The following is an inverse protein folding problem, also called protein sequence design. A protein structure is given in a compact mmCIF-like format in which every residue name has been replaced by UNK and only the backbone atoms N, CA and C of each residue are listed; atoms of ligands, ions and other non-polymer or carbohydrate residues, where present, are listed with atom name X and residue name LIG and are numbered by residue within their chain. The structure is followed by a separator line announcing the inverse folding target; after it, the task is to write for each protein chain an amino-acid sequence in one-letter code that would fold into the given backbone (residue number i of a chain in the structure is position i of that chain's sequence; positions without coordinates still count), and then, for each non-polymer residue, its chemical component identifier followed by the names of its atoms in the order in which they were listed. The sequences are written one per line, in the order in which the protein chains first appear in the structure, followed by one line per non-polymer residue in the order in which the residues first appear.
data_IF_860073920743
#
_entry.id   IF_860073920743
#
_cell.length_a   1.000
_cell.length_b   1.000
_cell.length_c   1.000
_cell.angle_alpha   90.00
_cell.angle_beta   90.00
_cell.angle_gamma   90.00
#
_symmetry.space_group_name_H-M   'P 1'
#
loop_
_entity.id
_entity.type
_entity.pdbx_description
1 polymer ?
#
# COMPACT_ATOMS: atom_id res chain seq x y z
N UNK A 1 0.86 26.64 -18.61
CA UNK A 1 1.66 25.71 -18.13
C UNK A 1 1.65 25.27 -16.81
N UNK A 2 1.89 23.49 -16.62
CA UNK A 2 1.10 22.70 -15.84
C UNK A 2 1.16 23.11 -14.56
N UNK A 3 -0.19 22.96 -13.92
CA UNK A 3 -0.05 23.75 -12.72
C UNK A 3 0.62 22.14 -12.03
N UNK A 4 1.30 22.01 -10.65
CA UNK A 4 2.05 21.59 -10.30
C UNK A 4 1.34 20.16 -9.27
N UNK A 5 -0.07 20.57 -9.20
CA UNK A 5 -0.95 19.96 -8.48
C UNK A 5 -1.82 18.85 -9.25
N UNK A 6 -1.76 19.31 -10.64
CA UNK A 6 -2.20 18.29 -11.84
C UNK A 6 -1.32 17.41 -12.48
N UNK A 7 0.23 17.80 -12.58
CA UNK A 7 0.95 16.57 -12.30
C UNK A 7 1.54 15.49 -11.33
N UNK A 8 1.33 16.28 -10.12
CA UNK A 8 1.20 15.05 -8.66
C UNK A 8 0.27 14.05 -8.71
N UNK A 9 -1.13 14.51 -9.00
CA UNK A 9 -2.44 13.59 -9.04
C UNK A 9 -1.98 12.76 -10.42
N UNK A 10 -1.54 13.07 -10.94
CA UNK A 10 -1.02 11.82 -12.57
C UNK A 10 -0.21 10.95 -12.19
N UNK A 11 1.10 11.49 -11.17
CA UNK A 11 2.05 10.85 -10.90
C UNK A 11 1.18 9.73 -9.51
N UNK A 12 0.38 10.61 -8.60
CA UNK A 12 0.06 9.38 -7.81
C UNK A 12 -1.03 8.83 -8.57
N UNK A 13 -1.72 8.38 -9.19
CA UNK A 13 -2.48 7.92 -9.80
C UNK A 13 -1.89 6.39 -10.25
N UNK A 14 -0.80 7.05 -10.82
CA UNK A 14 -0.27 5.79 -11.88
C UNK A 14 0.54 5.06 -10.31
N UNK A 15 1.47 5.47 -9.85
CA UNK A 15 2.02 5.29 -8.66
C UNK A 15 1.49 4.02 -7.65
N UNK A 16 0.22 4.42 -7.55
CA UNK A 16 -1.03 4.22 -6.39
C UNK A 16 -1.54 2.64 -7.09
N UNK A 17 -1.71 2.40 -8.48
CA UNK A 17 -2.13 1.41 -8.51
C UNK A 17 -0.64 0.79 -8.99
N UNK A 18 0.07 0.67 -9.42
CA UNK A 18 1.47 -0.20 -9.30
C UNK A 18 1.58 -0.77 -7.83
N UNK A 19 1.56 0.11 -6.71
CA UNK A 19 1.55 0.31 -5.09
C UNK A 19 1.07 -0.79 -4.59
N UNK A 20 -0.51 -0.17 -5.19
CA UNK A 20 -1.32 -0.43 -3.71
C UNK A 20 -2.25 -2.31 -4.45
N UNK A 21 -1.14 -2.49 -5.82
CA UNK A 21 -1.91 -4.12 -6.28
C UNK A 21 -0.95 -5.27 -5.23
N UNK A 22 0.44 -4.64 -5.05
CA UNK A 22 0.81 -5.80 -4.14
C UNK A 22 0.72 -5.41 -2.35
N UNK A 23 0.49 -4.25 -2.56
CA UNK A 23 0.34 -3.86 -1.44
C UNK A 23 -1.14 -4.78 -0.28
N UNK A 24 -2.06 -4.48 -1.58
CA UNK A 24 -3.23 -5.30 -1.15
C UNK A 24 -3.18 -6.89 -0.73
N UNK A 25 -2.33 -7.46 -1.74
CA UNK A 25 -2.12 -8.92 -2.11
C UNK A 25 -1.44 -9.26 -0.51
N UNK A 26 -0.05 -8.02 -0.12
CA UNK A 26 0.26 -7.78 1.14
C UNK A 26 -0.73 -8.54 2.76
N UNK A 27 -1.23 -7.22 2.60
CA UNK A 27 -2.84 -7.37 3.38
C UNK A 27 -3.22 -8.51 3.51
N UNK A 28 -3.84 -8.91 2.36
CA UNK A 28 -4.44 -10.27 2.41
C UNK A 28 -3.93 -11.83 2.66
N UNK A 29 -2.64 -11.71 2.73
CA UNK A 29 -1.60 -12.99 2.78
C UNK A 29 -1.45 -12.74 4.16
N UNK A 30 -1.48 -11.10 5.17
CA UNK A 30 -1.34 -10.92 6.58
C UNK A 30 -2.54 -11.41 6.82
N UNK A 31 -3.86 -10.98 6.48
CA UNK A 31 -4.88 -11.71 7.16
C UNK A 31 -5.16 -12.89 7.18
N UNK A 32 -5.18 -13.34 6.36
CA UNK A 32 -5.42 -15.01 6.17
C UNK A 32 -4.22 -16.10 6.64
N UNK A 33 -2.54 -15.19 6.92
CA UNK A 33 -2.22 -16.17 7.29
C UNK A 33 -2.52 -16.61 8.76
N UNK A 34 -2.75 -16.10 10.01
CA UNK A 34 -3.10 -16.46 11.41
C UNK A 34 -4.12 -17.23 11.04
N UNK A 35 -5.56 -17.37 10.16
CA UNK A 35 -6.24 -17.81 10.15
C UNK A 35 -6.35 -19.55 9.68
N UNK A 36 -5.15 -19.68 8.68
CA UNK A 36 -4.51 -20.70 8.17
C UNK A 36 -4.13 -21.13 9.35
N UNK A 37 -3.30 -20.55 10.02
CA UNK A 37 -2.83 -21.00 11.17
C UNK A 37 -3.36 -21.70 12.45
N UNK A 38 -4.72 -21.17 12.82
CA UNK A 38 -5.42 -21.80 13.92
C UNK A 38 -6.21 -22.93 13.14
N UNK A 39 -6.42 -23.17 11.46
CA UNK A 39 -6.79 -24.24 10.91
C UNK A 39 -5.81 -25.20 10.84
N UNK A 40 -4.98 -25.10 11.25
CA UNK A 40 -3.57 -26.14 11.27
C UNK A 40 -3.22 -26.45 10.02
N UNK A 41 -3.36 -25.53 8.98
CA UNK A 41 -2.79 -25.82 7.57
C UNK A 41 -1.27 -25.10 7.81
N UNK A 42 -0.54 -26.00 8.25
CA UNK A 42 1.04 -25.38 8.65
C UNK A 42 1.90 -25.03 6.86
N UNK A 43 1.52 -26.35 6.45
CA UNK A 43 2.30 -26.22 4.66
C UNK A 43 1.80 -24.86 3.94
N UNK A 44 0.32 -24.26 4.02
CA UNK A 44 0.10 -23.35 3.59
C UNK A 44 0.15 -21.96 4.24
N UNK A 45 -0.07 -21.82 5.38
CA UNK A 45 1.00 -20.89 5.92
C UNK A 45 2.31 -20.89 6.07
N UNK A 46 3.33 -21.61 5.78
CA UNK A 46 4.51 -21.39 5.29
C UNK A 46 4.72 -21.01 3.35
N UNK A 47 3.36 -21.24 2.91
CA UNK A 47 4.07 -20.89 1.23
C UNK A 47 3.37 -19.50 1.81
N UNK A 48 1.82 -19.23 2.08
CA UNK A 48 1.39 -17.52 2.10
C UNK A 48 2.55 -17.04 3.23
N UNK A 49 3.27 -17.38 3.98
CA UNK A 49 4.05 -16.21 4.89
C UNK A 49 5.77 -16.10 3.85
N UNK A 50 5.99 -16.73 3.17
CA UNK A 50 7.20 -16.62 2.18
C UNK A 50 6.69 -15.85 0.93
N UNK A 51 5.28 -15.79 1.00
CA UNK A 51 4.39 -14.38 -0.15
C UNK A 51 4.59 -13.56 0.46
N UNK A 52 3.91 -12.85 1.49
CA UNK A 52 3.86 -11.68 2.28
C UNK A 52 5.03 -11.15 2.63
N UNK A 53 5.86 -11.81 3.15
CA UNK A 53 7.53 -11.55 3.32
C UNK A 53 8.02 -10.64 1.89
N UNK A 54 7.50 -11.25 0.87
CA UNK A 54 8.37 -11.22 -0.16
C UNK A 54 9.39 -11.94 -0.62
N UNK A 55 9.48 -12.65 0.51
CA UNK A 55 10.86 -13.82 0.52
C UNK A 55 11.31 -14.29 -0.92
N UNK A 56 10.48 -15.09 -1.42
CA UNK A 56 10.34 -15.62 -2.84
C UNK A 56 10.61 -14.30 -4.24
N UNK A 57 10.23 -13.28 -4.06
CA UNK A 57 11.16 -12.10 -5.03
C UNK A 57 12.47 -11.68 -4.83
N UNK A 58 12.72 -11.30 -3.28
CA UNK A 58 13.67 -10.76 -3.17
C UNK A 58 14.96 -10.94 -2.18
N UNK A 59 14.37 -12.59 -2.03
CA UNK A 59 15.58 -13.59 -1.17
C UNK A 59 16.23 -12.95 0.37
N UNK A 60 17.18 -12.41 0.39
CA UNK A 60 17.58 -11.72 1.21
C UNK A 60 17.70 -10.56 1.91
N UNK A 61 17.06 -9.85 0.70
CA UNK A 61 16.78 -8.09 0.57
C UNK A 61 14.97 -7.95 1.29
N UNK A 62 14.31 -9.18 1.72
CA UNK A 62 12.89 -9.43 2.04
C UNK A 62 13.00 -8.12 2.99
N UNK A 63 13.69 -7.98 3.86
CA UNK A 63 13.84 -7.42 5.17
C UNK A 63 13.19 -5.37 4.58
N UNK A 64 13.96 -5.28 4.07
CA UNK A 64 13.87 -4.19 3.16
C UNK A 64 12.90 -3.84 2.24
N UNK A 65 12.60 -4.36 1.49
CA UNK A 65 11.17 -4.79 0.95
C UNK A 65 10.02 -4.53 1.77
N UNK A 66 9.86 -5.17 2.67
CA UNK A 66 8.91 -5.31 3.47
C UNK A 66 8.58 -3.59 4.47
N UNK A 67 9.92 -3.15 4.89
CA UNK A 67 10.15 -1.87 5.15
C UNK A 67 9.63 -0.98 4.09
N UNK A 68 10.14 -1.08 2.88
CA UNK A 68 9.99 -0.14 1.99
C UNK A 68 8.16 -0.43 1.62
N UNK A 69 7.78 -1.11 1.63
CA UNK A 69 6.04 -1.79 1.68
C UNK A 69 5.27 -1.17 2.45
N UNK A 70 5.58 -1.05 3.90
CA UNK A 70 5.27 -0.38 4.53
C UNK A 70 5.13 1.10 4.76
N UNK A 71 6.41 2.24 3.97
CA UNK A 71 6.44 3.11 4.08
C UNK A 71 5.67 3.54 2.67
N UNK A 72 5.53 2.87 1.71
CA UNK A 72 4.97 3.04 0.79
C UNK A 72 3.11 3.06 0.54
N UNK A 73 2.94 2.44 1.55
CA UNK A 73 1.50 2.12 2.23
C UNK A 73 1.04 3.73 3.26
N UNK A 74 2.29 4.10 3.61
CA UNK A 74 1.49 5.23 4.56
C UNK A 74 1.72 6.31 3.58
N UNK A 75 2.79 6.09 2.90
CA UNK A 75 2.84 7.19 1.79
C UNK A 75 1.60 7.92 0.46
N UNK A 76 1.31 6.46 0.06
CA UNK A 76 -0.07 6.35 -0.51
C UNK A 76 -1.14 7.03 0.17
N UNK A 77 -1.72 6.84 1.79
CA UNK A 77 -2.31 6.85 2.37
C UNK A 77 -2.27 8.56 2.63
N UNK A 78 -1.27 9.58 3.16
CA UNK A 78 -1.01 10.27 3.12
C UNK A 78 -1.24 11.54 2.12
N UNK A 79 -0.81 10.61 1.08
CA UNK A 79 -0.58 11.50 -0.30
C UNK A 79 -2.44 11.39 -0.46
N UNK A 80 -2.78 10.19 -0.51
CA UNK A 80 -4.46 10.00 -0.79
C UNK A 80 -5.09 10.86 -0.01
N UNK A 81 -5.08 10.91 1.28
CA UNK A 81 -6.07 11.89 2.32
C UNK A 81 -5.67 13.30 1.67
N UNK A 82 -3.97 13.86 1.62
CA UNK A 82 -3.72 15.27 1.18
C UNK A 82 -4.71 15.73 0.00
N UNK A 83 -5.34 14.45 -1.03
CA UNK A 83 -6.06 14.84 -2.59
C UNK A 83 -7.43 14.43 -1.91
N UNK A 84 -8.07 14.02 -1.06
CA UNK A 84 -9.06 13.94 -0.33
C UNK A 84 -10.17 15.17 -0.65
N UNK A 85 -10.98 15.72 -1.19
CA UNK A 85 -11.89 16.93 -1.28
C UNK A 85 -12.26 17.75 -0.52
N UNK A 86 -12.59 16.82 1.20
CA UNK A 86 -12.85 17.12 2.15
C UNK A 86 -12.12 18.10 3.07
N UNK A 87 -10.56 18.33 2.53
CA UNK A 87 -9.73 19.42 2.83
C UNK A 87 -9.85 20.57 1.86
N UNK A 88 -10.69 20.63 0.57
CA UNK A 88 -10.62 21.55 -0.04
C UNK A 88 -11.53 22.90 -0.03
N UNK A 89 -11.08 23.72 0.56
CA UNK A 89 -11.34 24.92 1.24
C UNK A 89 -12.93 25.17 1.45
N UNK A 90 -13.47 25.41 2.69
CA UNK A 90 -14.20 26.33 3.48
C UNK A 90 -14.60 27.64 2.25
N UNK A 91 -15.33 27.42 1.65
CA UNK A 91 -15.81 28.73 0.89
C UNK A 91 -15.89 30.10 2.14
N UNK A 92 -15.18 30.48 1.93
CA UNK A 92 -14.72 31.76 2.42
C UNK A 92 -15.98 32.75 1.39
N UNK A 93 -17.28 32.38 1.57
CA UNK A 93 -18.29 33.30 1.00
C UNK A 93 -17.92 34.77 1.67
N UNK A 94 -17.77 35.52 1.31
CA UNK A 94 -17.23 37.20 1.84
C UNK A 94 -18.62 37.48 1.02
N UNK A 95 -19.77 37.91 1.22
CA UNK A 95 -20.75 38.79 0.94
C UNK A 95 -21.58 38.75 2.15
#
# INVERSE_FOLDING_TARGET
MANVSSLFRKYHRQLSIMVSLPLMLMALTGTVSPILEEMHFDSAVKVIRKIHSGKIFFGTGYVVYSALSGLALLGLLVTGFSMLRMFGRKNLKKQ
#
